data_IF_788137640841
#
_entry.id   IF_788137640841
#
_cell.length_a   1.000
_cell.length_b   1.000
_cell.length_c   1.000
_cell.angle_alpha   90.00
_cell.angle_beta   90.00
_cell.angle_gamma   90.00
#
_symmetry.space_group_name_H-M   'P 1'
#
loop_
_entity.id
_entity.type
_entity.pdbx_description
1 polymer ?
#
# COMPACT_ATOMS: atom_id res chain seq x y z
N UNK A 1 -8.78 18.26 -1.31
CA UNK A 1 -9.90 17.84 -1.56
C UNK A 1 -10.01 18.25 -3.13
N UNK A 2 -9.71 17.44 -3.97
CA UNK A 2 -10.17 17.86 -5.22
C UNK A 2 -11.65 17.25 -5.71
N UNK A 3 -12.93 18.16 -5.09
CA UNK A 3 -13.93 18.02 -5.51
C UNK A 3 -14.11 18.20 -6.99
N UNK A 4 -14.53 16.77 -7.84
CA UNK A 4 -14.93 17.07 -9.26
C UNK A 4 -16.48 17.53 -9.38
N UNK A 5 -16.58 19.07 -9.97
CA UNK A 5 -17.84 19.35 -9.31
C UNK A 5 -18.78 19.30 -10.90
N UNK A 6 -19.71 18.54 -10.36
CA UNK A 6 -20.93 17.92 -11.56
C UNK A 6 -21.32 19.18 -11.32
N UNK A 7 -21.24 20.09 -12.89
CA UNK A 7 -21.75 21.42 -13.44
C UNK A 7 -23.20 21.01 -13.91
N UNK A 8 -24.41 20.87 -13.57
CA UNK A 8 -25.68 20.82 -13.58
C UNK A 8 -26.00 21.15 -14.37
N UNK A 9 -25.81 22.69 -14.61
CA UNK A 9 -25.62 23.43 -15.42
C UNK A 9 -25.65 23.59 -17.23
N UNK A 10 -24.54 23.16 -17.27
CA UNK A 10 -23.93 23.05 -18.22
C UNK A 10 -24.34 21.38 -18.79
N UNK A 11 -24.52 20.58 -17.90
CA UNK A 11 -25.30 19.47 -18.66
C UNK A 11 -26.60 19.49 -18.83
N UNK A 12 -27.40 20.05 -18.13
CA UNK A 12 -28.91 20.43 -18.38
C UNK A 12 -28.88 21.44 -20.15
N UNK A 13 -28.03 22.21 -19.95
CA UNK A 13 -27.68 23.06 -21.60
C UNK A 13 -27.53 22.04 -22.73
N UNK A 14 -26.81 21.65 -22.37
CA UNK A 14 -25.93 20.25 -23.39
C UNK A 14 -27.52 19.65 -24.04
N UNK A 15 -28.21 18.56 -22.88
CA UNK A 15 -29.21 18.14 -23.09
C UNK A 15 -30.18 18.92 -23.85
N UNK A 16 -30.46 20.38 -23.36
CA UNK A 16 -31.28 21.08 -24.39
C UNK A 16 -30.84 21.35 -25.55
N UNK A 17 -29.82 21.70 -25.46
CA UNK A 17 -29.17 21.97 -27.59
C UNK A 17 -29.10 20.46 -27.91
N UNK A 18 -29.64 19.58 -27.34
CA UNK A 18 -29.38 18.18 -28.15
C UNK A 18 -30.82 17.77 -28.27
N UNK A 19 -31.80 18.91 -28.04
CA UNK A 19 -33.38 18.65 -28.48
C UNK A 19 -34.35 18.10 -27.02
N UNK A 20 -33.56 17.89 -25.95
CA UNK A 20 -34.94 17.66 -24.85
C UNK A 20 -35.26 19.14 -24.50
N UNK A 21 -36.40 18.83 -23.52
CA UNK A 21 -37.13 19.83 -22.98
C UNK A 21 -36.04 20.10 -22.04
N UNK A 22 -36.27 21.69 -21.63
CA UNK A 22 -36.09 22.20 -20.48
C UNK A 22 -36.04 21.54 -18.69
N UNK A 23 -37.29 21.43 -18.55
CA UNK A 23 -37.45 20.27 -17.50
C UNK A 23 -37.26 19.24 -17.22
N UNK A 24 -36.97 18.20 -18.39
CA UNK A 24 -36.61 17.13 -18.82
C UNK A 24 -34.94 17.37 -17.89
N UNK A 25 -34.07 18.08 -18.84
CA UNK A 25 -32.90 18.49 -18.67
C UNK A 25 -32.49 18.59 -17.15
N UNK A 26 -33.33 19.91 -17.10
CA UNK A 26 -32.92 20.34 -15.30
C UNK A 26 -33.19 18.71 -14.35
N UNK A 27 -34.26 18.09 -14.56
CA UNK A 27 -34.51 16.90 -14.18
C UNK A 27 -33.49 15.95 -13.77
N UNK A 28 -33.10 15.66 -15.32
CA UNK A 28 -31.84 14.57 -15.17
C UNK A 28 -30.44 15.22 -14.77
N UNK A 29 -30.04 16.40 -15.26
CA UNK A 29 -29.03 16.57 -14.48
C UNK A 29 -28.89 16.68 -12.44
N UNK A 30 -30.31 16.82 -12.14
CA UNK A 30 -30.11 17.32 -10.79
C UNK A 30 -30.36 15.42 -10.29
N UNK A 31 -30.77 14.49 -10.47
CA UNK A 31 -30.90 13.04 -10.37
C UNK A 31 -29.51 12.64 -10.34
N UNK A 32 -28.89 13.03 -11.89
CA UNK A 32 -27.46 12.07 -12.34
C UNK A 32 -26.72 13.02 -11.15
N UNK A 33 -26.72 14.23 -10.46
CA UNK A 33 -25.67 14.66 -9.34
C UNK A 33 -25.31 14.09 -8.35
N UNK A 34 -27.07 13.98 -7.70
CA UNK A 34 -27.39 12.86 -7.02
C UNK A 34 -26.63 11.67 -7.26
N UNK A 35 -26.92 10.89 -7.49
CA UNK A 35 -26.20 9.65 -7.80
C UNK A 35 -24.56 9.15 -8.11
N UNK A 36 -24.26 10.58 -8.87
CA UNK A 36 -23.04 10.23 -8.74
C UNK A 36 -22.03 11.31 -7.27
N UNK A 37 -22.88 12.27 -6.87
CA UNK A 37 -22.50 12.14 -5.63
C UNK A 37 -22.17 10.65 -4.40
N UNK A 38 -23.57 10.12 -4.58
CA UNK A 38 -23.72 8.79 -3.52
C UNK A 38 -22.74 7.86 -4.42
N UNK A 39 -22.09 7.40 -5.33
CA UNK A 39 -21.30 6.56 -5.98
C UNK A 39 -20.01 7.15 -5.14
N UNK A 40 -19.86 8.73 -5.83
CA UNK A 40 -18.64 8.94 -5.39
C UNK A 40 -18.15 9.00 -3.76
N UNK A 41 -18.81 9.08 -2.98
CA UNK A 41 -18.84 8.86 -1.91
C UNK A 41 -18.62 7.28 -1.27
N UNK A 42 -19.35 6.70 -1.91
CA UNK A 42 -18.86 5.09 -1.58
C UNK A 42 -17.68 4.56 -2.36
N UNK A 43 -17.12 4.86 -3.61
CA UNK A 43 -16.15 4.20 -4.20
C UNK A 43 -14.86 5.10 -3.80
N UNK A 44 -14.62 6.04 -3.28
CA UNK A 44 -13.68 6.76 -2.67
C UNK A 44 -12.80 5.73 -1.32
N UNK A 45 -12.59 5.04 -1.96
CA UNK A 45 -10.87 4.61 -0.71
C UNK A 45 -10.45 5.73 -0.42
N UNK A 46 -11.28 6.00 0.97
CA UNK A 46 -10.20 7.89 1.75
C UNK A 46 -8.78 8.05 1.63
N UNK A 47 -8.21 8.80 1.16
CA UNK A 47 -6.84 9.23 1.30
C UNK A 47 -6.40 8.86 2.79
N UNK A 48 -7.81 8.95 4.00
CA UNK A 48 -7.15 8.48 5.15
C UNK A 48 -7.09 6.90 4.90
N UNK A 49 -7.70 6.05 4.76
CA UNK A 49 -7.49 4.60 4.30
C UNK A 49 -6.27 3.91 3.83
N UNK A 50 -5.82 5.14 2.64
CA UNK A 50 -4.15 4.83 1.85
C UNK A 50 -3.23 4.44 3.11
N UNK A 51 -3.74 5.69 3.72
CA UNK A 51 -2.21 6.39 5.05
C UNK A 51 -2.77 5.68 5.92
N UNK A 52 -3.90 5.21 6.31
CA UNK A 52 -3.51 4.19 7.58
C UNK A 52 -3.47 2.75 7.45
N UNK A 53 -3.03 2.60 5.87
CA UNK A 53 -2.44 1.19 5.40
C UNK A 53 -0.86 1.57 5.21
N UNK A 54 0.05 2.54 5.63
CA UNK A 54 1.37 3.26 5.29
C UNK A 54 1.63 3.07 6.22
N UNK A 55 1.29 3.52 7.76
CA UNK A 55 1.99 3.25 9.51
C UNK A 55 2.03 2.15 9.26
N UNK A 56 1.42 0.79 9.25
CA UNK A 56 1.51 -0.38 9.66
C UNK A 56 2.44 -1.17 8.71
N UNK A 57 2.08 -0.91 7.39
CA UNK A 57 3.31 -1.38 6.78
C UNK A 57 4.46 -1.44 7.33
N UNK A 58 5.16 0.41 6.87
CA UNK A 58 6.70 0.70 7.77
C UNK A 58 6.94 0.18 8.82
N UNK A 59 6.34 0.14 9.79
CA UNK A 59 6.42 -0.93 11.18
C UNK A 59 6.83 -2.19 10.84
N UNK A 60 5.93 -2.70 9.87
CA UNK A 60 6.39 -4.42 9.73
C UNK A 60 7.68 -4.21 9.02
N UNK A 61 8.06 -3.71 7.84
CA UNK A 61 9.09 -3.58 7.48
C UNK A 61 10.37 -3.23 8.43
N UNK A 62 10.53 -2.41 9.09
CA UNK A 62 11.59 -2.14 10.36
C UNK A 62 11.76 -3.49 10.71
N UNK A 63 10.65 -3.65 11.42
CA UNK A 63 10.54 -5.48 12.04
C UNK A 63 11.22 -6.17 11.87
N UNK A 64 10.91 -6.07 10.18
CA UNK A 64 11.50 -7.47 9.38
C UNK A 64 13.27 -7.31 9.30
N UNK A 65 13.12 -6.00 8.80
CA UNK A 65 14.43 -5.48 8.83
C UNK A 65 15.39 -5.61 9.78
N UNK A 66 15.06 -5.57 11.38
CA UNK A 66 15.66 -5.41 12.43
C UNK A 66 15.80 -6.89 12.37
N UNK A 67 15.22 -7.98 12.40
CA UNK A 67 15.06 -9.24 12.44
C UNK A 67 15.84 -10.13 11.94
N UNK A 68 16.12 -10.21 10.16
CA UNK A 68 17.52 -10.15 9.85
C UNK A 68 19.06 -9.78 10.54
N UNK A 69 19.08 -7.82 10.14
CA UNK A 69 19.86 -7.91 10.81
C UNK A 69 20.67 -8.63 12.08
N UNK A 70 19.34 -8.77 13.10
CA UNK A 70 19.96 -9.89 14.22
C UNK A 70 20.28 -11.13 13.92
N UNK A 71 19.63 -11.98 12.92
CA UNK A 71 19.88 -13.50 12.31
C UNK A 71 21.64 -13.09 12.21
N UNK A 72 21.59 -12.46 11.03
CA UNK A 72 22.62 -12.18 10.47
C UNK A 72 24.06 -12.55 11.31
N UNK A 73 24.32 -10.89 12.22
CA UNK A 73 25.38 -11.38 13.46
C UNK A 73 25.63 -12.52 14.02
N UNK A 74 24.04 -13.31 14.25
CA UNK A 74 24.31 -14.66 15.07
C UNK A 74 24.54 -15.86 14.23
N UNK A 75 24.57 -15.59 12.93
CA UNK A 75 25.33 -16.63 11.93
C UNK A 75 26.62 -16.53 12.05
N UNK A 76 26.85 -15.35 11.79
CA UNK A 76 28.29 -15.19 11.47
C UNK A 76 29.77 -15.68 12.72
N UNK A 77 29.23 -15.18 14.12
CA UNK A 77 29.09 -15.36 15.31
C UNK A 77 29.07 -16.85 15.38
N UNK A 78 28.18 -17.83 15.04
CA UNK A 78 28.26 -19.24 15.00
C UNK A 78 29.31 -19.70 13.45
N UNK A 79 29.30 -18.80 12.91
CA UNK A 79 30.42 -19.65 11.84
C UNK A 79 32.01 -19.44 12.06
N UNK A 80 31.98 -18.57 13.11
CA UNK A 80 33.28 -18.48 13.47
C UNK A 80 33.35 -19.25 14.89
N UNK A 81 32.34 -19.77 15.36
CA UNK A 81 33.06 -20.73 16.52
C UNK A 81 33.30 -22.39 15.82
N UNK A 82 32.64 -21.89 15.11
CA UNK A 82 32.31 -23.70 14.21
C UNK A 82 33.93 -23.70 13.98
N UNK A 83 34.06 -22.83 12.68
CA UNK A 83 35.37 -22.92 12.20
C UNK A 83 36.60 -23.04 13.54
N UNK A 84 36.37 -22.12 14.37
CA UNK A 84 37.34 -22.27 15.37
C UNK A 84 37.51 -24.15 15.97
N UNK A 85 36.49 -24.36 16.03
CA UNK A 85 36.32 -26.09 16.55
C UNK A 85 36.77 -27.12 15.65
N UNK A 86 36.39 -26.83 14.25
CA UNK A 86 36.93 -27.83 13.16
C UNK A 86 38.48 -27.21 12.96
N UNK A 87 39.13 -26.43 13.41
CA UNK A 87 40.39 -26.08 13.33
C UNK A 87 41.08 -27.15 14.37
N UNK A 88 40.26 -26.96 15.52
CA UNK A 88 41.21 -27.43 17.13
C UNK A 88 40.69 -29.56 16.61
N UNK A 89 39.85 -29.45 16.11
CA UNK A 89 39.70 -31.00 15.94
C UNK A 89 40.45 -31.54 14.99
N UNK A 90 40.68 -30.61 13.70
CA UNK A 90 41.77 -31.51 12.66
C UNK A 90 43.40 -31.30 12.98
N UNK A 91 43.63 -30.11 13.98
CA UNK A 91 44.71 -29.68 14.66
C UNK A 91 44.98 -31.24 15.69
N UNK A 92 44.31 -31.51 16.76
CA UNK A 92 44.12 -32.54 17.56
C UNK A 92 44.56 -34.18 16.37
N UNK A 93 43.44 -33.88 15.70
CA UNK A 93 43.53 -35.38 14.72
C UNK A 93 45.54 -35.59 14.03
N UNK A 94 45.70 -34.37 13.94
CA UNK A 94 46.80 -34.80 13.17
C UNK A 94 48.25 -35.12 14.22
N UNK A 95 47.64 -34.59 15.25
CA UNK A 95 48.59 -35.33 16.43
C UNK A 95 48.69 -36.07 16.94
N UNK A 96 47.59 -37.00 17.13
CA UNK A 96 47.38 -38.41 17.05
C UNK A 96 47.84 -39.56 16.17
N UNK A 97 47.44 -39.25 15.05
CA UNK A 97 48.36 -39.93 13.91
C UNK A 97 49.51 -39.36 12.99
N UNK A 98 50.06 -38.48 13.60
CA UNK A 98 51.40 -38.25 13.22
C UNK A 98 52.63 -37.89 13.73
#
# INVERSE_FOLDING_TARGET
MSAITFDTLKFAERLEKAGMSRELASALAEAQKDSLAEVMEAQMATKGDVAALEKPLRLDLERVERKLIEHDGKFALLQWMIGIVIALALANFAQQFF
#
